data_IF_229290695130
#
_entry.id   IF_229290695130
#
_cell.length_a   1.000
_cell.length_b   1.000
_cell.length_c   1.000
_cell.angle_alpha   90.00
_cell.angle_beta   90.00
_cell.angle_gamma   90.00
#
_symmetry.space_group_name_H-M   'P 1'
#
loop_
_entity.id
_entity.type
_entity.pdbx_description
1 polymer ?
#
# COMPACT_ATOMS: atom_id res chain seq x y z
N UNK A 1 9.65 -3.14 -2.18
CA UNK A 1 9.57 -3.69 -0.86
C UNK A 1 7.95 -3.36 -0.91
N UNK A 2 7.34 -4.55 -0.34
CA UNK A 2 5.85 -4.63 0.09
C UNK A 2 5.77 -4.81 1.61
N UNK A 3 4.98 -4.01 2.19
CA UNK A 3 4.40 -3.77 3.72
C UNK A 3 3.01 -3.70 3.46
N UNK A 4 2.17 -5.05 3.79
CA UNK A 4 1.40 -5.80 4.18
C UNK A 4 0.68 -5.17 5.61
N UNK A 5 1.35 -4.54 6.19
CA UNK A 5 1.23 -3.82 7.85
C UNK A 5 0.79 -2.48 7.68
N UNK A 6 0.73 -1.86 8.62
CA UNK A 6 0.88 -0.41 8.99
C UNK A 6 0.32 -0.07 10.53
N UNK A 7 0.49 1.01 10.60
CA UNK A 7 -0.15 1.66 12.19
C UNK A 7 -0.31 3.26 11.84
N UNK A 8 -0.92 3.85 12.61
CA UNK A 8 -1.92 5.34 13.01
C UNK A 8 -0.24 6.06 13.20
N UNK A 9 0.48 5.71 12.84
CA UNK A 9 1.60 6.64 13.70
C UNK A 9 2.46 6.83 12.47
N UNK A 10 2.21 8.57 12.28
CA UNK A 10 3.31 9.04 10.71
C UNK A 10 4.00 9.77 11.80
N UNK A 11 4.23 10.01 12.88
CA UNK A 11 5.55 10.97 14.13
C UNK A 11 6.43 9.61 14.33
N UNK A 12 6.47 8.36 13.95
CA UNK A 12 7.70 7.66 14.24
C UNK A 12 8.43 8.08 13.34
N UNK A 13 9.34 8.96 13.55
CA UNK A 13 10.47 9.62 12.41
C UNK A 13 11.75 8.77 12.47
N UNK A 14 12.27 7.78 13.25
CA UNK A 14 13.04 6.33 12.62
C UNK A 14 12.74 5.99 11.25
N UNK A 15 11.23 5.17 11.68
CA UNK A 15 10.61 4.33 10.19
C UNK A 15 10.37 5.27 8.85
N UNK A 16 9.75 6.41 9.21
CA UNK A 16 9.09 7.51 8.03
C UNK A 16 10.56 7.55 7.67
N UNK A 17 11.74 7.96 8.16
CA UNK A 17 13.06 8.27 7.44
C UNK A 17 13.53 7.38 6.70
N UNK A 18 13.68 5.84 7.72
CA UNK A 18 14.36 4.91 6.83
C UNK A 18 13.20 4.56 4.98
N UNK A 19 12.08 4.73 5.32
CA UNK A 19 11.16 4.53 4.54
C UNK A 19 11.87 5.90 3.65
N UNK A 20 11.49 7.26 3.68
CA UNK A 20 12.15 7.94 2.23
C UNK A 20 13.49 7.91 2.12
N UNK A 21 14.46 7.09 2.77
CA UNK A 21 15.90 7.01 2.52
C UNK A 21 15.82 5.78 1.45
N UNK A 22 14.98 4.75 1.89
CA UNK A 22 14.85 3.52 1.40
C UNK A 22 14.19 3.78 -0.44
N UNK A 23 12.98 4.85 -0.48
CA UNK A 23 12.59 5.28 -1.50
C UNK A 23 13.03 6.26 -2.37
N UNK A 24 14.26 7.35 -2.19
CA UNK A 24 14.88 8.14 -2.72
C UNK A 24 15.93 7.34 -3.13
N UNK A 25 16.70 5.73 -2.67
CA UNK A 25 17.43 4.85 -3.58
C UNK A 25 16.80 4.45 -4.69
N UNK A 26 16.10 4.74 -5.56
CA UNK A 26 15.14 4.07 -5.89
C UNK A 26 14.08 2.98 -6.26
N UNK A 27 14.18 2.43 -5.05
CA UNK A 27 13.64 1.25 -4.59
C UNK A 27 11.65 1.47 -4.34
N UNK A 28 10.83 1.32 -5.08
CA UNK A 28 9.21 1.16 -5.19
C UNK A 28 9.00 0.42 -4.08
N UNK A 29 8.26 1.48 -3.07
CA UNK A 29 7.95 1.16 -1.56
C UNK A 29 6.10 0.83 -1.75
N UNK A 30 5.67 -0.16 -1.60
CA UNK A 30 4.03 -0.17 -1.18
C UNK A 30 3.82 -1.10 0.00
N UNK A 31 2.73 -0.87 0.32
CA UNK A 31 1.78 -1.03 1.88
C UNK A 31 0.51 -0.62 1.60
N UNK A 32 -0.12 -1.69 2.83
CA UNK A 32 -1.35 -1.99 2.93
C UNK A 32 -1.97 -0.61 3.33
N UNK A 33 -3.59 0.27 3.34
CA UNK A 33 -3.83 1.71 3.41
C UNK A 33 -4.40 1.38 4.54
N UNK A 34 -4.37 -0.06 5.31
CA UNK A 34 -5.18 -0.01 6.97
C UNK A 34 -6.57 -0.75 6.18
N UNK A 35 -7.17 -1.31 7.64
CA UNK A 35 -8.53 -1.96 8.01
C UNK A 35 -9.57 -1.61 8.54
N UNK A 36 -9.42 -0.10 8.93
CA UNK A 36 -10.12 0.77 9.96
C UNK A 36 -11.16 1.93 9.22
N UNK A 37 -11.64 1.41 7.93
CA UNK A 37 -12.91 2.04 7.53
C UNK A 37 -13.94 1.97 7.90
N UNK A 38 -15.05 2.51 7.53
CA UNK A 38 -15.14 3.23 6.05
C UNK A 38 -15.33 4.86 6.26
N UNK A 39 -14.78 5.04 7.45
CA UNK A 39 -15.08 6.74 7.72
C UNK A 39 -13.32 7.84 7.06
N UNK A 40 -13.59 8.40 6.36
CA UNK A 40 -12.28 9.32 6.45
C UNK A 40 -11.70 9.33 7.06
N UNK A 41 -10.49 9.70 6.75
CA UNK A 41 -9.10 10.12 7.45
C UNK A 41 -8.37 8.65 8.34
N UNK A 42 -9.07 7.30 8.09
CA UNK A 42 -8.46 6.09 8.67
C UNK A 42 -7.34 5.88 8.07
N UNK A 43 -6.38 6.40 7.49
CA UNK A 43 -5.09 5.74 6.70
C UNK A 43 -4.16 5.72 7.94
N UNK A 44 -3.63 4.59 7.32
CA UNK A 44 -2.26 3.96 8.10
C UNK A 44 -1.03 4.04 7.14
N UNK A 45 0.04 4.57 8.59
CA UNK A 45 1.63 4.58 7.78
C UNK A 45 2.27 3.65 7.63
N UNK A 46 2.95 3.09 6.99
CA UNK A 46 3.70 3.80 5.82
C UNK A 46 2.64 4.32 4.44
N UNK A 47 1.50 3.50 4.04
CA UNK A 47 0.77 3.66 3.28
C UNK A 47 0.06 5.27 2.70
N UNK A 48 0.15 5.99 4.02
CA UNK A 48 -0.02 8.01 3.78
C UNK A 48 0.74 7.95 3.00
N UNK A 49 2.10 7.73 3.24
CA UNK A 49 3.23 8.64 2.75
C UNK A 49 3.03 8.64 1.36
N UNK A 50 3.81 10.33 0.66
CA UNK A 50 3.61 10.71 -0.75
C UNK A 50 4.54 9.48 -1.78
N UNK A 51 5.36 9.24 -0.87
CA UNK A 51 6.64 8.14 -1.81
C UNK A 51 6.01 6.80 -1.42
N UNK A 52 5.53 6.49 -1.14
CA UNK A 52 4.53 4.83 -0.86
C UNK A 52 3.83 4.72 -1.44
N UNK A 53 3.33 3.64 -2.50
CA UNK A 53 1.90 3.20 -3.48
C UNK A 53 1.38 2.97 -1.82
N UNK A 54 0.42 2.84 -1.37
CA UNK A 54 -1.07 2.75 -0.65
C UNK A 54 -1.77 1.81 -1.36
N UNK A 55 -2.19 0.87 -1.50
CA UNK A 55 -3.10 -0.27 -1.75
C UNK A 55 -4.50 -0.31 -0.56
N UNK A 56 -5.10 -0.15 -1.24
CA UNK A 56 -6.88 -0.45 -0.50
C UNK A 56 -7.31 -1.46 -1.34
N UNK A 57 -8.45 -2.24 -0.68
CA UNK A 57 -8.82 -3.78 -1.01
C UNK A 57 -10.50 -3.17 -1.64
N UNK A 58 -10.94 -3.88 -2.44
CA UNK A 58 -11.97 -4.75 -3.47
C UNK A 58 -12.67 -5.81 -2.88
N UNK A 59 -13.51 -5.89 -3.41
CA UNK A 59 -14.25 -7.01 -3.27
C UNK A 59 -14.70 -7.39 -4.79
N UNK A 60 -15.19 -8.52 -4.57
CA UNK A 60 -15.02 -9.23 -6.08
C UNK A 60 -16.19 -8.62 -6.89
N UNK A 61 -17.07 -8.01 -6.31
CA UNK A 61 -18.32 -7.15 -7.49
C UNK A 61 -17.59 -5.68 -7.37
N UNK A 62 -16.09 -5.25 -7.50
CA UNK A 62 -15.64 -3.70 -7.82
C UNK A 62 -15.71 -2.66 -6.48
N UNK A 63 -16.68 -3.35 -5.49
CA UNK A 63 -16.85 -2.58 -4.91
C UNK A 63 -16.07 -2.26 -3.66
N UNK A 64 -15.34 -1.17 -3.21
CA UNK A 64 -14.49 -1.10 -2.04
C UNK A 64 -14.77 -1.02 -0.85
N UNK A 65 -13.70 -2.40 -0.60
CA UNK A 65 -14.23 -3.38 0.91
C UNK A 65 -14.71 -1.97 2.15
N UNK A 66 -15.62 -2.68 3.00
CA UNK A 66 -16.02 -1.62 4.03
C UNK A 66 -14.95 -1.36 5.19
N UNK A 67 -13.81 -2.16 5.39
CA UNK A 67 -12.78 -2.12 6.03
C UNK A 67 -11.86 -1.10 5.21
N UNK A 68 -11.95 -1.41 3.87
CA UNK A 68 -10.72 -0.18 3.65
C UNK A 68 -10.57 1.08 3.91
N UNK A 69 -9.74 1.24 5.06
CA UNK A 69 -9.07 2.84 5.00
C UNK A 69 -8.83 3.72 3.55
N UNK A 70 -9.34 4.97 4.20
CA UNK A 70 -9.21 5.72 2.85
C UNK A 70 -9.27 7.64 3.64
N UNK A 71 -9.16 8.51 2.52
CA UNK A 71 -9.83 9.72 2.88
C UNK A 71 -8.59 10.32 2.48
N UNK A 72 -7.94 11.52 3.14
CA UNK A 72 -7.03 12.16 2.65
C UNK A 72 -5.84 11.87 3.79
N UNK A 73 -4.72 12.00 3.73
CA UNK A 73 -3.53 12.27 4.55
C UNK A 73 -3.75 13.19 5.38
N UNK A 74 -2.85 13.02 6.95
CA UNK A 74 -3.53 14.24 7.97
C UNK A 74 -1.79 14.72 8.10
N UNK A 75 -0.46 14.75 7.35
CA UNK A 75 0.59 14.99 6.84
C UNK A 75 0.76 16.38 6.54
N UNK A 76 -0.48 17.01 5.62
CA UNK A 76 -0.39 18.12 4.83
C UNK A 76 -1.26 18.56 5.50
N UNK A 77 -1.65 18.40 6.41
CA UNK A 77 -2.87 19.81 7.10
C UNK A 77 -2.53 20.50 7.47
N UNK A 78 -1.49 20.85 8.17
CA UNK A 78 -0.75 22.59 8.31
C UNK A 78 -0.65 23.09 7.21
N UNK A 79 -0.90 22.31 6.06
CA UNK A 79 -0.41 22.89 4.77
C UNK A 79 -1.74 23.59 3.86
N UNK A 80 -2.72 23.13 4.35
CA UNK A 80 -3.73 23.41 3.91
C UNK A 80 -4.57 22.28 3.65
N UNK A 81 -4.64 21.09 3.26
CA UNK A 81 -4.76 19.77 2.80
C UNK A 81 -4.24 18.88 2.53
N UNK A 82 -5.09 17.84 2.42
CA UNK A 82 -4.42 16.13 2.39
C UNK A 82 -4.37 15.85 1.22
N UNK A 83 -3.96 15.02 1.06
CA UNK A 83 -3.63 13.92 -0.34
C UNK A 83 -4.93 12.58 -0.33
N UNK A 84 -5.35 12.57 -1.48
CA UNK A 84 -6.57 11.88 -1.37
C UNK A 84 -5.67 10.13 -1.51
N UNK A 85 -5.67 9.61 -0.59
CA UNK A 85 -5.27 7.89 -0.78
C UNK A 85 -6.78 6.98 -0.47
N UNK A 86 -6.85 5.37 -0.78
CA UNK A 86 -5.51 4.60 -1.06
C UNK A 86 -5.10 5.34 -2.91
N UNK A 87 -3.93 5.17 -3.19
CA UNK A 87 -3.81 5.65 -4.84
C UNK A 87 -3.97 4.04 -5.93
N UNK A 88 -4.50 3.21 -5.64
CA UNK A 88 -4.74 2.00 -6.32
C UNK A 88 -5.00 1.31 -5.30
N UNK A 89 -6.19 0.21 -6.08
CA UNK A 89 -7.08 -0.82 -5.44
C UNK A 89 -6.69 -1.96 -5.88
N UNK A 90 -6.86 -3.07 -5.40
CA UNK A 90 -7.04 -4.80 -5.92
C UNK A 90 -7.51 -5.38 -4.76
N UNK A 91 -7.98 -7.26 -4.80
CA UNK A 91 -8.96 -7.19 -4.73
C UNK A 91 -8.15 -7.94 -3.38
N UNK A 92 -9.18 -7.85 -2.61
CA UNK A 92 -8.87 -7.86 -0.27
C UNK A 92 -9.96 -8.02 0.39
N UNK A 93 -11.26 -8.44 -0.15
CA UNK A 93 -12.44 -9.20 -0.12
C UNK A 93 -12.38 -10.59 -0.16
N UNK A 94 -11.95 -11.78 0.75
CA UNK A 94 -12.40 -12.92 0.70
C UNK A 94 -11.50 -13.90 -0.37
N UNK A 95 -10.79 -13.02 -0.55
CA UNK A 95 -9.41 -13.82 -1.58
C UNK A 95 -8.96 -15.10 -1.06
N UNK A 96 -8.77 -15.87 -2.09
CA UNK A 96 -8.40 -17.35 -1.73
C UNK A 96 -6.54 -17.27 -1.62
N UNK A 97 -6.28 -17.49 -0.66
CA UNK A 97 -4.34 -17.14 -0.86
C UNK A 97 -4.03 -18.51 -0.15
N UNK A 98 -2.50 -18.58 0.05
CA UNK A 98 -2.00 -20.03 0.24
C UNK A 98 -2.18 -20.02 1.85
N UNK A 99 -2.06 -20.91 3.06
CA UNK A 99 -2.13 -21.25 3.65
C UNK A 99 -0.87 -21.80 4.48
N UNK A 100 -0.65 -21.10 5.65
CA UNK A 100 0.92 -21.91 6.19
C UNK A 100 0.92 -23.12 6.95
N UNK A 101 -0.48 -23.62 6.92
CA UNK A 101 -0.51 -24.99 7.35
C UNK A 101 -1.20 -26.04 6.23
N UNK A 102 -0.66 -25.74 5.08
CA UNK A 102 -1.35 -26.20 3.48
C UNK A 102 -2.41 -25.96 2.76
N UNK A 103 -2.62 -26.09 1.91
CA UNK A 103 -3.76 -25.82 1.14
C UNK A 103 -4.11 -24.20 1.10
N UNK A 104 -5.36 -23.67 0.43
CA UNK A 104 -5.57 -22.64 0.60
C UNK A 104 -6.82 -21.98 1.53
N UNK A 105 -7.01 -20.58 1.88
CA UNK A 105 -7.56 -20.04 2.65
C UNK A 105 -8.03 -18.86 2.38
N UNK A 106 -9.72 -18.20 2.72
CA UNK A 106 -9.90 -17.37 2.19
C UNK A 106 -9.40 -16.29 3.54
N UNK A 107 -9.44 -14.86 2.98
CA UNK A 107 -8.35 -13.93 3.68
C UNK A 107 -9.32 -12.57 3.12
N UNK A 108 -9.34 -11.46 4.32
CA UNK A 108 -9.87 -10.51 3.80
C UNK A 108 -8.72 -9.41 4.66
N UNK A 109 -8.16 -8.38 3.89
CA UNK A 109 -7.82 -7.29 4.13
C UNK A 109 -6.97 -6.55 3.08
N UNK A 110 -6.63 -5.01 3.85
CA UNK A 110 -5.68 -4.29 2.48
C UNK A 110 -4.54 -5.38 2.09
N UNK A 111 -3.90 -6.06 3.59
CA UNK A 111 -2.87 -6.54 3.90
C UNK A 111 -2.52 -7.87 2.45
N UNK A 112 -3.77 -8.46 2.37
CA UNK A 112 -4.35 -9.23 1.06
C UNK A 112 -4.28 -8.61 -0.61
N UNK A 113 -4.49 -7.11 -0.35
CA UNK A 113 -4.14 -6.28 -1.66
C UNK A 113 -3.61 -5.65 -2.11
N UNK A 114 -2.37 -5.33 -0.78
CA UNK A 114 -0.65 -4.87 -1.54
C UNK A 114 0.11 -5.65 -1.88
N UNK A 115 0.11 -6.47 -1.47
CA UNK A 115 1.16 -7.55 -2.31
C UNK A 115 0.60 -7.72 -3.77
N UNK A 116 -0.68 -8.20 -4.53
CA UNK A 116 -1.09 -8.37 -5.47
C UNK A 116 -0.23 -7.00 -6.58
N UNK A 117 -0.40 -6.05 -5.59
CA UNK A 117 -0.57 -4.63 -6.48
C UNK A 117 1.82 -4.99 -6.76
N UNK A 118 2.02 -5.54 -5.45
CA UNK A 118 3.50 -5.34 -6.03
C UNK A 118 3.90 -6.06 -7.18
N UNK A 119 3.61 -7.62 -7.12
CA UNK A 119 3.59 -8.74 -7.76
C UNK A 119 3.63 -7.71 -9.14
N UNK A 120 2.07 -7.46 -9.72
CA UNK A 120 1.99 -6.55 -10.98
C UNK A 120 3.04 -5.74 -11.36
N UNK A 121 3.53 -4.89 -9.97
CA UNK A 121 4.76 -3.48 -10.42
C UNK A 121 5.82 -4.48 -10.91
N UNK A 122 6.17 -5.51 -10.17
CA UNK A 122 7.40 -6.78 -10.60
C UNK A 122 7.33 -6.96 -11.74
N UNK A 123 6.03 -7.42 -11.76
CA UNK A 123 5.79 -8.06 -13.58
C UNK A 123 6.44 -6.97 -14.79
N UNK A 124 5.55 -5.58 -14.69
CA UNK A 124 5.84 -4.79 -15.45
C UNK A 124 7.17 -4.19 -15.76
N UNK A 125 7.97 -4.08 -14.13
CA UNK A 125 9.90 -3.62 -14.33
C UNK A 125 10.48 -5.09 -15.05
N UNK A 126 9.55 -6.30 -14.90
CA UNK A 126 10.45 -7.15 -15.68
C UNK A 126 10.77 -7.26 -17.19
N UNK A 127 9.25 -6.70 -17.50
CA UNK A 127 9.62 -6.59 -19.18
C UNK A 127 10.25 -5.23 -19.57
N UNK A 128 10.51 -4.11 -19.13
CA UNK A 128 11.43 -3.08 -19.19
C UNK A 128 12.75 -3.84 -19.39
N UNK A 129 13.31 -2.80 -20.56
CA UNK A 129 15.13 -2.73 -20.09
C UNK A 129 15.61 -1.98 -19.20
N UNK A 130 16.91 -3.00 -18.83
CA UNK A 130 16.99 -2.36 -17.33
C UNK A 130 17.79 -1.09 -17.38
N UNK A 131 18.32 -0.71 -18.82
CA UNK A 131 19.05 0.59 -18.99
C UNK A 131 17.64 1.81 -18.77
N UNK A 132 16.91 1.44 -18.64
CA UNK A 132 15.61 2.74 -18.83
C UNK A 132 15.14 3.29 -17.50
N UNK A 133 15.38 1.97 -15.98
CA UNK A 133 15.08 2.35 -14.94
C UNK A 133 16.21 2.80 -14.05
N UNK A 134 17.66 1.44 -14.31
CA UNK A 134 18.47 1.94 -13.29
C UNK A 134 19.61 2.86 -14.17
N UNK A 135 19.85 4.37 -13.67
CA UNK A 135 20.76 4.55 -14.53
C UNK A 135 22.47 4.30 -14.41
N UNK A 136 22.66 4.48 -15.19
CA UNK A 136 24.48 3.24 -14.91
C UNK A 136 24.89 4.30 -13.80
N UNK A 137 25.18 3.44 -12.94
CA UNK A 137 26.48 3.77 -12.07
C UNK A 137 27.73 4.21 -12.47
#
# INVERSE_FOLDING_TARGET
INLSIGGPDFLDRPFVDKVREVTASGIIFVSAIGNDGPQPGTLNNPADMNDVIGVGGIDFGGSLASFSSRGLTVWELPSGHGRPKPDVVAFGKNVVASSNRGGCRSLSGTSVASPVVAGAITLLLSSLPRDQFFPKA
#
